data_IF_161907220490
#
_entry.id   IF_161907220490
#
_cell.length_a   1.000
_cell.length_b   1.000
_cell.length_c   1.000
_cell.angle_alpha   90.00
_cell.angle_beta   90.00
_cell.angle_gamma   90.00
#
_symmetry.space_group_name_H-M   'P 1'
#
loop_
_entity.id
_entity.type
_entity.pdbx_description
1 polymer ?
#
# COMPACT_ATOMS: atom_id res chain seq x y z
N UNK A 1 -16.94 7.21 -6.26
CA UNK A 1 -15.54 7.65 -5.97
C UNK A 1 -15.09 8.09 -7.48
N UNK A 2 -14.75 9.49 -7.44
CA UNK A 2 -14.41 10.47 -8.65
C UNK A 2 -12.80 10.87 -8.54
N UNK A 3 -11.98 10.23 -7.87
CA UNK A 3 -11.00 10.60 -6.71
C UNK A 3 -9.63 10.53 -8.06
N UNK A 4 -9.60 9.64 -9.24
CA UNK A 4 -8.62 9.64 -10.08
C UNK A 4 -8.33 10.78 -10.97
N UNK A 5 -9.78 11.19 -11.76
CA UNK A 5 -9.62 11.90 -12.95
C UNK A 5 -9.80 13.18 -12.08
N UNK A 6 -9.95 13.45 -10.78
CA UNK A 6 -9.81 14.85 -10.64
C UNK A 6 -8.37 15.03 -10.05
N UNK A 7 -7.89 14.00 -9.60
CA UNK A 7 -6.20 14.33 -9.59
C UNK A 7 -5.74 14.32 -10.76
N UNK A 8 -5.51 13.88 -11.50
CA UNK A 8 -5.26 13.89 -12.79
C UNK A 8 -5.30 15.42 -13.22
N UNK A 9 -6.56 15.95 -13.14
CA UNK A 9 -7.19 17.22 -13.68
C UNK A 9 -6.41 18.29 -12.74
N UNK A 10 -6.05 18.33 -11.48
CA UNK A 10 -5.57 18.92 -10.88
C UNK A 10 -3.92 18.89 -11.13
N UNK A 11 -3.40 18.12 -11.26
CA UNK A 11 -2.34 18.18 -12.16
C UNK A 11 -1.66 18.40 -13.29
N UNK A 12 -3.14 18.36 -14.10
CA UNK A 12 -2.96 19.18 -14.98
C UNK A 12 -3.08 20.34 -14.83
N UNK A 13 -3.66 21.28 -14.04
CA UNK A 13 -3.97 22.47 -13.59
C UNK A 13 -2.61 23.15 -13.13
N UNK A 14 -2.88 22.54 -11.98
CA UNK A 14 -0.86 22.86 -11.33
C UNK A 14 -0.09 23.57 -12.37
N UNK A 15 0.56 22.62 -13.05
CA UNK A 15 1.17 23.12 -14.48
C UNK A 15 0.67 24.49 -15.09
N UNK A 16 -0.33 24.78 -15.19
CA UNK A 16 -1.10 25.96 -15.88
C UNK A 16 -0.55 27.07 -14.97
N UNK A 17 -0.61 27.14 -13.07
CA UNK A 17 -0.62 27.88 -12.52
C UNK A 17 0.92 28.31 -12.59
N UNK A 18 2.14 27.84 -13.20
CA UNK A 18 3.56 28.12 -12.85
C UNK A 18 3.49 28.61 -14.03
N UNK A 19 3.17 29.19 -14.60
CA UNK A 19 3.45 30.23 -15.95
C UNK A 19 2.87 31.94 -14.99
N UNK A 20 2.58 32.37 -14.30
CA UNK A 20 2.26 33.78 -13.76
C UNK A 20 3.95 34.10 -13.35
N UNK A 21 4.66 33.58 -13.46
CA UNK A 21 6.04 34.91 -12.66
C UNK A 21 7.25 34.59 -13.66
N UNK A 22 7.49 35.22 -15.03
CA UNK A 22 8.73 35.69 -14.99
C UNK A 22 8.81 36.24 -16.96
N UNK A 23 8.93 37.52 -16.43
CA UNK A 23 9.15 38.34 -17.47
C UNK A 23 10.86 37.82 -17.13
N UNK A 24 11.25 38.52 -18.75
CA UNK A 24 13.24 37.94 -18.47
C UNK A 24 13.91 37.17 -19.11
N UNK A 25 13.89 37.44 -20.45
CA UNK A 25 14.90 36.65 -21.68
C UNK A 25 16.01 35.68 -21.21
N UNK A 26 16.23 34.91 -21.86
CA UNK A 26 17.39 34.05 -22.52
C UNK A 26 18.23 32.92 -21.34
N UNK A 27 18.13 31.82 -21.78
CA UNK A 27 18.44 30.46 -20.99
C UNK A 27 18.51 28.91 -22.13
N UNK A 28 19.39 28.10 -21.92
CA UNK A 28 19.27 27.30 -23.05
C UNK A 28 18.29 26.24 -22.82
N UNK A 29 18.15 25.57 -24.40
CA UNK A 29 17.04 25.18 -24.97
C UNK A 29 17.14 23.41 -24.84
N UNK A 30 16.41 23.15 -23.91
CA UNK A 30 16.65 21.46 -23.86
C UNK A 30 15.49 21.14 -24.38
N UNK A 31 16.21 19.91 -25.40
CA UNK A 31 15.65 19.64 -26.48
C UNK A 31 14.79 18.13 -26.62
N UNK A 32 14.60 17.55 -25.11
CA UNK A 32 14.19 16.18 -24.83
C UNK A 32 12.62 16.51 -24.60
N UNK A 33 11.58 17.14 -24.37
CA UNK A 33 10.32 17.27 -24.37
C UNK A 33 9.37 18.10 -25.56
N UNK A 34 8.61 17.55 -25.73
CA UNK A 34 7.39 18.15 -26.91
C UNK A 34 6.95 19.45 -26.34
N UNK A 35 7.56 20.50 -26.51
CA UNK A 35 7.02 21.98 -26.07
C UNK A 35 5.37 22.32 -26.29
N UNK A 36 4.45 21.65 -27.29
CA UNK A 36 3.29 21.89 -27.67
C UNK A 36 2.65 20.50 -27.73
N UNK A 37 1.75 20.12 -26.70
CA UNK A 37 0.77 19.98 -27.01
C UNK A 37 -0.59 20.57 -26.93
N UNK A 38 -0.85 21.07 -27.91
CA UNK A 38 -1.93 21.76 -27.92
C UNK A 38 -3.16 21.29 -27.78
N UNK A 39 -3.67 21.37 -26.24
CA UNK A 39 -5.00 21.15 -25.74
C UNK A 39 -5.91 22.50 -25.94
N UNK A 40 -6.73 21.77 -27.28
CA UNK A 40 -7.79 22.64 -27.16
C UNK A 40 -8.49 23.10 -26.53
N UNK A 41 -8.58 24.91 -26.38
CA UNK A 41 -9.20 25.62 -25.17
C UNK A 41 -10.76 24.98 -25.18
N UNK A 42 -11.45 25.25 -23.47
CA UNK A 42 -12.51 24.90 -23.48
C UNK A 42 -13.35 25.30 -23.50
N UNK A 43 -13.91 24.80 -24.92
CA UNK A 43 -15.64 24.82 -25.50
C UNK A 43 -16.58 25.06 -24.16
N UNK A 44 -17.69 25.68 -23.98
CA UNK A 44 -18.33 25.34 -22.88
C UNK A 44 -19.23 23.88 -22.97
N UNK A 45 -18.83 23.48 -24.21
CA UNK A 45 -19.50 22.48 -24.36
C UNK A 45 -18.44 20.85 -24.65
N UNK A 46 -17.80 20.71 -23.59
CA UNK A 46 -17.97 18.60 -23.84
C UNK A 46 -16.69 18.14 -24.58
N UNK A 47 -15.43 18.62 -24.86
CA UNK A 47 -14.38 17.99 -24.75
C UNK A 47 -13.74 17.75 -24.09
N UNK A 48 -13.32 18.33 -23.14
CA UNK A 48 -12.72 17.70 -21.62
C UNK A 48 -12.76 16.15 -21.67
N UNK A 49 -14.44 15.76 -21.45
CA UNK A 49 -14.81 14.64 -20.69
C UNK A 49 -14.90 13.49 -21.42
N UNK A 50 -14.61 13.47 -22.82
CA UNK A 50 -14.71 12.16 -23.32
C UNK A 50 -12.57 11.86 -23.61
N UNK A 51 -11.89 12.04 -23.07
CA UNK A 51 -10.55 11.56 -23.17
C UNK A 51 -10.64 9.77 -22.41
N UNK A 52 -11.28 9.47 -21.81
CA UNK A 52 -11.19 8.23 -20.95
C UNK A 52 -12.90 7.80 -20.41
N UNK A 53 -13.33 6.83 -21.07
CA UNK A 53 -14.76 5.86 -21.04
C UNK A 53 -13.86 5.03 -19.74
N UNK A 54 -14.81 5.40 -18.71
CA UNK A 54 -14.62 4.48 -17.51
C UNK A 54 -15.14 3.10 -17.76
N UNK A 55 -15.92 3.28 -18.80
CA UNK A 55 -16.90 1.56 -19.26
C UNK A 55 -15.79 1.20 -19.95
N UNK A 56 -14.67 1.19 -20.28
CA UNK A 56 -14.28 0.75 -21.47
C UNK A 56 -12.27 1.01 -21.11
N UNK A 57 -12.50 1.85 -20.32
CA UNK A 57 -10.53 2.15 -20.62
C UNK A 57 -10.35 1.89 -19.17
N UNK A 58 -9.38 0.88 -18.94
CA UNK A 58 -8.48 0.42 -17.93
C UNK A 58 -7.30 1.15 -17.42
N UNK A 59 -7.12 2.21 -16.51
CA UNK A 59 -6.41 2.90 -16.39
C UNK A 59 -5.11 2.28 -14.80
N UNK A 60 -4.33 2.10 -15.67
CA UNK A 60 -2.86 1.57 -14.05
C UNK A 60 -2.52 2.86 -13.53
N UNK A 61 -2.20 2.98 -12.62
CA UNK A 61 -1.78 3.64 -11.31
C UNK A 61 -1.41 2.68 -10.20
N UNK A 62 0.14 3.12 -10.21
CA UNK A 62 0.79 2.42 -8.62
C UNK A 62 -0.04 2.90 -7.30
N UNK A 63 -0.64 1.94 -6.72
CA UNK A 63 -1.54 2.12 -5.43
C UNK A 63 -0.67 1.20 -4.21
N UNK A 64 -0.23 1.94 -3.43
CA UNK A 64 -0.09 0.99 -2.52
C UNK A 64 -1.14 1.53 -0.67
N UNK A 65 -1.12 0.67 0.12
CA UNK A 65 -2.10 0.30 1.06
C UNK A 65 -0.76 -0.40 2.36
N UNK A 66 -1.14 0.64 3.09
CA UNK A 66 0.02 0.01 4.50
C UNK A 66 -1.29 0.22 5.60
N UNK A 67 -0.49 -0.30 6.66
CA UNK A 67 -1.23 -0.38 8.25
C UNK A 67 0.37 -0.08 8.78
N UNK A 68 0.05 0.78 10.02
CA UNK A 68 1.47 1.10 11.03
C UNK A 68 0.60 0.98 12.03
N UNK A 69 1.40 -0.10 12.86
CA UNK A 69 1.35 -0.62 13.98
C UNK A 69 2.01 -0.45 15.45
N UNK A 70 1.77 -0.36 16.16
CA UNK A 70 2.58 -0.42 17.41
C UNK A 70 3.61 -1.45 17.63
N UNK A 71 2.99 -2.88 17.56
CA UNK A 71 3.69 -4.31 18.08
C UNK A 71 3.68 -4.85 16.21
N UNK A 72 4.45 -5.34 16.15
CA UNK A 72 4.81 -6.09 14.91
C UNK A 72 4.31 -7.41 14.49
N UNK A 73 2.71 -7.49 14.32
CA UNK A 73 2.04 -8.68 14.11
C UNK A 73 2.50 -8.17 12.37
N UNK A 74 3.27 -9.01 12.08
CA UNK A 74 3.58 -8.99 10.48
C UNK A 74 2.75 -9.77 9.44
N UNK A 75 2.86 -10.81 9.81
CA UNK A 75 1.85 -11.73 9.42
C UNK A 75 0.50 -11.59 9.16
N UNK A 76 -0.31 -10.83 10.70
CA UNK A 76 -1.93 -10.81 10.79
C UNK A 76 -2.05 -9.51 9.29
N UNK A 77 -0.88 -8.43 9.61
CA UNK A 77 -0.91 -7.01 8.67
C UNK A 77 -0.79 -7.37 7.43
N UNK A 78 0.17 -8.58 7.08
CA UNK A 78 -0.11 -9.26 6.06
C UNK A 78 -0.97 -9.42 5.26
N UNK A 79 -1.60 -10.70 5.86
CA UNK A 79 -2.94 -11.50 5.50
C UNK A 79 -4.11 -10.29 5.94
N UNK A 80 -4.47 -9.63 6.38
CA UNK A 80 -5.20 -8.13 6.34
C UNK A 80 -4.90 -7.34 4.73
N UNK A 81 -3.94 -6.97 4.53
CA UNK A 81 -3.33 -6.13 3.58
C UNK A 81 -4.01 -6.58 2.10
N UNK A 82 -3.35 -8.23 1.71
CA UNK A 82 -3.98 -9.16 0.46
C UNK A 82 -5.00 -9.07 0.76
N UNK A 83 -5.72 -9.37 1.99
CA UNK A 83 -7.23 -10.03 1.71
C UNK A 83 -7.82 -8.85 1.40
N UNK A 84 -7.90 -7.44 1.85
CA UNK A 84 -8.71 -6.14 2.33
C UNK A 84 -8.39 -5.73 0.02
N UNK A 85 -6.93 -6.21 -0.14
CA UNK A 85 -7.42 -5.71 -1.95
C UNK A 85 -7.92 -6.53 -2.29
N UNK A 86 -7.92 -7.89 -2.16
CA UNK A 86 -9.01 -9.04 -3.18
C UNK A 86 -10.23 -8.42 -2.68
N UNK A 87 -10.86 -7.96 -1.43
CA UNK A 87 -12.07 -7.83 -1.11
C UNK A 87 -12.29 -6.74 -1.93
N UNK A 88 -11.63 -5.96 -3.05
CA UNK A 88 -12.37 -4.80 -3.56
C UNK A 88 -13.25 -4.70 -4.45
N UNK A 89 -14.26 -3.85 -4.36
CA UNK A 89 -15.33 -4.54 -4.92
C UNK A 89 -15.06 -4.60 -6.26
N UNK A 90 -15.13 -5.66 -7.19
CA UNK A 90 -15.40 -5.80 -8.75
C UNK A 90 -16.79 -5.78 -9.26
N UNK A 91 -16.87 -5.68 -10.46
CA UNK A 91 -17.99 -5.52 -10.74
C UNK A 91 -19.45 -6.16 -10.71
N UNK A 92 -18.86 -7.52 -10.07
CA UNK A 92 -19.08 -9.00 -9.45
C UNK A 92 -19.54 -9.26 -7.98
N UNK A 93 -19.41 -8.26 -7.25
CA UNK A 93 -19.38 -8.69 -5.46
C UNK A 93 -20.81 -9.15 -5.33
N UNK A 94 -20.80 -10.20 -4.61
CA UNK A 94 -21.79 -11.16 -3.96
C UNK A 94 -22.91 -9.76 -2.81
N UNK A 95 -23.76 -10.00 -2.79
CA UNK A 95 -24.28 -9.32 -2.19
C UNK A 95 -24.42 -9.49 -0.37
N UNK A 96 -23.84 -10.46 0.07
CA UNK A 96 -23.42 -11.10 1.06
C UNK A 96 -21.98 -10.62 1.92
N UNK A 97 -21.55 -9.97 1.02
CA UNK A 97 -19.96 -9.42 1.31
C UNK A 97 -20.16 -8.60 2.28
N UNK A 98 -19.38 -8.44 3.51
CA UNK A 98 -19.01 -7.07 4.05
C UNK A 98 -18.46 -6.00 2.78
N UNK A 99 -18.65 -5.01 3.72
CA UNK A 99 -18.12 -3.83 2.90
C UNK A 99 -16.63 -3.80 3.53
N UNK A 100 -15.72 -2.97 2.33
CA UNK A 100 -14.42 -2.84 3.42
C UNK A 100 -14.30 -1.75 4.12
N UNK A 101 -15.07 -0.84 4.18
CA UNK A 101 -14.99 -0.14 5.51
C UNK A 101 -15.31 -0.32 7.08
N UNK A 102 -16.00 -1.97 6.51
CA UNK A 102 -16.34 -2.57 8.16
C UNK A 102 -15.06 -3.42 8.22
N UNK A 103 -14.50 -3.76 7.35
CA UNK A 103 -13.11 -4.91 7.92
C UNK A 103 -12.23 -3.69 8.40
N UNK A 104 -12.18 -2.84 7.98
CA UNK A 104 -11.34 -1.47 8.03
C UNK A 104 -11.59 -1.17 9.98
N UNK A 105 -12.78 -1.04 9.90
CA UNK A 105 -13.67 -0.35 11.14
C UNK A 105 -12.73 -2.01 12.17
N UNK A 106 -12.91 -2.83 11.91
CA UNK A 106 -12.77 -4.08 12.77
C UNK A 106 -11.45 -4.11 13.41
N UNK A 107 -10.56 -3.79 12.46
CA UNK A 107 -9.17 -3.92 12.79
C UNK A 107 -8.85 -2.75 13.42
N UNK A 108 -9.08 -1.58 13.56
CA UNK A 108 -8.95 -0.01 14.02
C UNK A 108 -9.90 -0.14 15.72
N UNK A 109 -10.83 -0.17 15.94
CA UNK A 109 -11.54 -0.57 16.85
C UNK A 109 -12.46 -1.77 17.47
N UNK A 110 -12.72 -2.78 17.01
CA UNK A 110 -12.82 -4.20 17.75
C UNK A 110 -11.73 -4.90 17.92
N UNK A 111 -10.71 -5.14 17.60
CA UNK A 111 -9.69 -6.06 18.03
C UNK A 111 -8.92 -5.29 18.56
N UNK A 112 -8.67 -5.95 19.81
CA UNK A 112 -8.42 -5.81 21.03
C UNK A 112 -7.00 -6.44 20.92
N UNK A 113 -5.92 -5.82 21.78
CA UNK A 113 -4.23 -6.63 21.88
C UNK A 113 -4.68 -7.67 23.02
N UNK A 114 -3.96 -8.67 22.61
CA UNK A 114 -3.75 -9.92 23.80
C UNK A 114 -3.03 -9.50 24.48
N UNK A 115 -3.51 -9.75 26.00
CA UNK A 115 -2.97 -9.43 27.44
C UNK A 115 -1.78 -10.26 27.78
N UNK A 116 -0.83 -9.83 28.12
CA UNK A 116 0.54 -10.52 28.49
C UNK A 116 0.28 -11.88 28.46
N UNK A 117 0.78 -12.73 28.09
CA UNK A 117 0.74 -14.07 28.19
C UNK A 117 -0.57 -14.67 27.48
N UNK A 118 -1.47 -14.28 26.82
CA UNK A 118 -2.35 -14.70 25.88
C UNK A 118 -2.33 -14.62 24.63
N UNK A 119 -3.30 -15.56 23.95
CA UNK A 119 -3.64 -15.82 22.37
C UNK A 119 -4.91 -15.08 22.31
N UNK A 120 -5.13 -14.29 21.37
CA UNK A 120 -6.65 -14.30 20.67
C UNK A 120 -6.95 -14.97 19.39
N UNK A 121 -7.81 -15.19 18.91
CA UNK A 121 -8.66 -15.21 17.50
C UNK A 121 -8.81 -14.17 16.91
N UNK A 122 -8.63 -13.69 15.99
CA UNK A 122 -9.02 -12.66 15.42
C UNK A 122 -9.29 -12.78 13.59
N UNK A 123 -10.72 -12.42 13.78
CA UNK A 123 -10.86 -12.43 12.09
C UNK A 123 -10.89 -11.34 11.25
N UNK A 124 -10.06 -11.51 9.93
CA UNK A 124 -9.64 -10.97 8.96
C UNK A 124 -10.50 -11.23 8.17
N UNK A 125 -10.35 -10.00 7.11
CA UNK A 125 -11.05 -9.83 5.38
C UNK A 125 -10.67 -11.57 4.92
N UNK A 126 -11.84 -12.34 4.14
CA UNK A 126 -11.44 -13.89 3.32
C UNK A 126 -10.01 -13.38 1.71
N UNK A 127 -9.75 -14.89 1.85
CA UNK A 127 -8.65 -14.22 0.81
C UNK A 127 -9.37 -14.50 -1.01
N UNK A 128 -10.91 -14.80 -0.15
CA UNK A 128 -11.80 -14.66 -1.81
C UNK A 128 -12.96 -14.51 -1.45
N UNK A 129 -13.68 -12.94 -1.80
CA UNK A 129 -15.42 -12.49 -1.20
C UNK A 129 -15.97 -13.67 -1.23
N UNK A 130 -16.06 -14.89 -1.51
CA UNK A 130 -16.69 -15.96 -1.49
C UNK A 130 -17.05 -17.16 -0.23
N UNK A 131 -15.17 -16.90 0.32
CA UNK A 131 -15.08 -17.55 1.53
C UNK A 131 -15.04 -17.10 2.59
N UNK A 132 -15.47 -17.79 3.95
CA UNK A 132 -15.14 -17.23 5.39
C UNK A 132 -14.51 -16.34 5.58
N UNK A 133 -14.30 -15.71 6.88
CA UNK A 133 -13.62 -15.21 7.25
C UNK A 133 -12.59 -15.82 7.23
N UNK A 134 -10.88 -14.79 7.28
CA UNK A 134 -9.78 -15.72 7.30
C UNK A 134 -9.52 -15.34 9.19
N UNK A 135 -9.44 -17.12 9.60
CA UNK A 135 -9.09 -16.50 11.51
C UNK A 135 -6.87 -16.57 11.55
N UNK A 136 -6.95 -15.50 11.61
CA UNK A 136 -5.43 -15.18 12.66
C UNK A 136 -5.43 -14.94 14.24
N UNK A 137 -4.16 -16.22 14.33
CA UNK A 137 -4.23 -15.91 15.95
C UNK A 137 -2.80 -14.50 16.32
N UNK A 138 -3.52 -13.95 16.99
CA UNK A 138 -2.68 -12.61 17.92
C UNK A 138 -1.77 -13.23 19.46
N UNK A 139 -0.73 -13.53 19.22
CA UNK A 139 -0.26 -13.71 20.24
C UNK A 139 0.85 -12.33 21.11
N UNK A 140 0.11 -12.38 22.72
CA UNK A 140 1.73 -11.64 23.26
C UNK A 140 2.26 -12.63 24.35
N UNK A 141 3.45 -12.52 24.00
CA UNK A 141 4.52 -13.51 24.96
C UNK A 141 4.74 -12.66 26.26
N UNK A 142 4.74 -13.59 27.07
CA UNK A 142 5.11 -12.85 28.79
C UNK A 142 6.54 -12.74 28.57
N UNK A 143 7.07 -11.56 28.94
CA UNK A 143 8.71 -11.57 28.96
C UNK A 143 8.67 -11.57 30.43
N UNK A 144 10.36 -11.88 31.26
CA UNK A 144 11.02 -12.19 29.77
C UNK A 144 10.81 -14.18 30.33
N UNK A 145 9.89 -14.86 30.53
CA UNK A 145 9.82 -16.21 30.34
C UNK A 145 9.68 -16.63 28.92
N UNK A 146 9.15 -15.79 27.93
CA UNK A 146 9.13 -16.01 26.53
C UNK A 146 10.11 -15.35 25.75
N UNK A 147 10.25 -16.11 24.39
CA UNK A 147 10.90 -15.15 23.61
C UNK A 147 9.89 -14.15 22.98
N UNK A 148 10.34 -12.82 22.76
CA UNK A 148 9.94 -12.02 21.92
C UNK A 148 8.72 -12.64 20.41
N UNK A 149 7.65 -11.93 20.53
CA UNK A 149 6.74 -12.78 19.16
C UNK A 149 7.44 -12.12 17.97
N UNK A 150 7.77 -12.89 17.23
CA UNK A 150 8.41 -12.74 16.15
C UNK A 150 7.57 -13.80 15.03
N UNK A 151 6.46 -13.57 14.30
CA UNK A 151 6.06 -14.06 12.97
C UNK A 151 6.33 -14.00 11.50
N UNK A 152 7.38 -12.99 11.31
CA UNK A 152 7.73 -13.52 10.38
C UNK A 152 8.51 -14.98 9.98
N UNK A 153 8.17 -15.64 8.69
CA UNK A 153 9.15 -16.72 8.51
C UNK A 153 10.32 -16.78 8.49
N UNK A 154 11.38 -16.74 9.43
CA UNK A 154 12.87 -17.00 9.71
C UNK A 154 13.92 -17.66 8.22
N UNK A 155 12.58 -18.69 7.64
CA UNK A 155 12.55 -19.63 6.43
C UNK A 155 13.27 -18.95 5.06
N UNK A 156 11.99 -17.46 5.26
CA UNK A 156 12.40 -16.34 4.22
C UNK A 156 13.83 -15.33 4.38
N UNK A 157 13.96 -15.50 4.89
CA UNK A 157 15.37 -14.89 5.58
C UNK A 157 16.67 -15.68 5.11
N UNK A 158 16.72 -16.41 5.58
CA UNK A 158 17.92 -17.61 4.83
C UNK A 158 17.32 -17.91 3.42
N UNK A 159 16.58 -17.79 2.82
CA UNK A 159 15.95 -18.33 1.79
C UNK A 159 16.17 -16.61 0.58
N UNK A 160 16.59 -16.28 1.14
CA UNK A 160 16.91 -14.79 0.44
C UNK A 160 18.48 -14.10 0.40
N UNK A 161 18.75 -14.48 1.47
CA UNK A 161 20.00 -13.99 1.73
C UNK A 161 21.52 -15.21 1.83
N UNK A 162 20.86 -16.24 1.96
CA UNK A 162 21.79 -17.76 2.13
C UNK A 162 22.49 -17.72 3.99
N UNK A 163 22.80 -18.60 4.17
CA UNK A 163 23.22 -19.08 5.66
C UNK A 163 24.42 -17.83 5.93
N UNK A 164 25.60 -18.11 4.88
CA UNK A 164 26.56 -17.98 5.20
C UNK A 164 26.86 -15.75 5.25
N UNK A 165 25.61 -15.05 4.57
CA UNK A 165 25.51 -14.08 4.90
C UNK A 165 24.86 -13.49 6.03
N UNK A 166 23.89 -14.60 6.57
CA UNK A 166 23.19 -14.50 7.65
C UNK A 166 24.28 -14.83 8.74
N UNK A 167 24.99 -15.04 9.03
CA UNK A 167 26.60 -15.66 9.78
C UNK A 167 26.74 -14.16 10.03
N UNK A 168 27.15 -13.73 8.58
CA UNK A 168 28.37 -12.79 8.72
C UNK A 168 27.60 -11.59 9.02
N UNK A 169 25.96 -11.17 9.03
CA UNK A 169 24.86 -9.90 9.16
C UNK A 169 24.99 -10.36 11.03
N UNK A 170 25.20 -11.27 11.30
CA UNK A 170 24.55 -11.63 12.97
C UNK A 170 26.01 -11.06 13.46
N UNK A 171 27.52 -11.46 12.88
CA UNK A 171 28.88 -11.26 13.37
C UNK A 171 29.14 -9.76 13.47
N UNK A 172 28.48 -8.95 12.17
CA UNK A 172 28.59 -7.29 12.23
C UNK A 172 27.84 -6.58 13.31
N UNK A 173 26.30 -7.07 13.21
CA UNK A 173 25.72 -6.72 14.94
C UNK A 173 26.30 -7.33 15.89
N UNK A 174 27.08 -8.34 16.09
CA UNK A 174 27.59 -8.42 17.61
C UNK A 174 28.63 -7.07 17.72
N UNK A 175 29.47 -6.84 16.51
CA UNK A 175 30.79 -5.88 16.40
C UNK A 175 30.32 -4.53 16.22
N UNK A 176 28.73 -4.66 16.51
CA UNK A 176 27.89 -2.78 16.09
C UNK A 176 28.28 -2.50 14.83
N UNK A 177 28.69 -2.87 14.12
CA UNK A 177 29.16 -2.28 12.57
C UNK A 177 28.48 -1.63 12.25
N UNK A 178 28.04 -0.94 11.02
CA UNK A 178 27.50 -0.38 10.20
C UNK A 178 27.20 -1.25 9.41
N UNK A 179 25.45 -1.78 8.92
CA UNK A 179 25.54 -2.83 7.87
C UNK A 179 24.32 -2.37 6.58
N UNK A 180 25.09 -2.17 5.24
CA UNK A 180 24.00 -1.96 4.29
C UNK A 180 23.83 -3.03 3.70
N UNK A 181 22.36 -3.19 3.44
CA UNK A 181 21.37 -4.19 2.94
C UNK A 181 21.21 -3.69 1.21
N UNK A 182 20.95 -4.21 0.67
CA UNK A 182 20.92 -3.76 -0.42
C UNK A 182 20.41 -4.93 -1.69
N UNK A 183 18.66 -4.63 -2.12
CA UNK A 183 17.98 -5.23 -3.22
C UNK A 183 18.06 -4.87 -4.07
N UNK A 184 17.49 -5.50 -5.29
CA UNK A 184 17.31 -4.94 -6.59
C UNK A 184 15.89 -4.70 -6.71
#
# INVERSE_FOLDING_TARGET
MQTLQAMYVTELSSCLKVKAVQGIQQGPQTRSLPKHFKLSTPSPGGAALTYYDISKDKLFVSKSIAIITQIPYVNAAKIFLENLYRCIPKRQTPQNCLSIDSYVFNILYEVQLPSSGKSILVHLPPSDPQLPLANTILQCPVFPLELPHFDYPLRCMFLWLGVDIVVQLFTCLLLENQVLLRSA
#
